data_IF_224010695240
#
_entry.id   IF_224010695240
#
_cell.length_a   1.000
_cell.length_b   1.000
_cell.length_c   1.000
_cell.angle_alpha   90.00
_cell.angle_beta   90.00
_cell.angle_gamma   90.00
#
_symmetry.space_group_name_H-M   'P 1'
#
loop_
_entity.id
_entity.type
_entity.pdbx_description
1 polymer ?
#
# COMPACT_ATOMS: atom_id res chain seq x y z
N UNK A 1 -0.84 20.70 -0.02
CA UNK A 1 -0.78 19.06 -0.44
C UNK A 1 -1.84 18.48 0.23
N UNK A 2 -2.34 17.46 -1.00
CA UNK A 2 -3.39 16.68 -0.90
C UNK A 2 -3.37 15.37 0.26
N UNK A 3 -4.52 14.83 0.13
CA UNK A 3 -4.65 13.77 0.83
C UNK A 3 -3.96 12.20 0.38
N UNK A 4 -4.17 12.16 -1.12
CA UNK A 4 -3.43 11.83 -1.82
C UNK A 4 -1.55 11.84 -1.23
N UNK A 5 -1.52 12.85 -1.32
CA UNK A 5 -0.22 13.23 -1.37
C UNK A 5 0.34 13.10 0.10
N UNK A 6 -0.55 13.23 1.15
CA UNK A 6 -0.13 12.71 2.58
C UNK A 6 -0.12 11.22 2.85
N UNK A 7 -0.75 10.63 1.93
CA UNK A 7 -1.07 9.36 1.87
C UNK A 7 -0.02 8.20 1.52
N UNK A 8 0.62 9.03 0.27
CA UNK A 8 2.26 9.02 -0.31
C UNK A 8 3.19 8.98 0.45
N UNK A 9 3.83 9.93 1.17
CA UNK A 9 4.24 10.70 2.15
C UNK A 9 4.61 9.57 3.65
N UNK A 10 3.54 9.55 4.07
CA UNK A 10 3.41 8.05 5.33
C UNK A 10 3.88 7.04 4.49
N UNK A 11 3.16 6.08 3.49
CA UNK A 11 3.63 5.15 2.46
C UNK A 11 5.44 4.96 2.28
N UNK A 12 5.85 6.04 1.92
CA UNK A 12 7.21 6.29 1.69
C UNK A 12 8.23 6.13 2.93
N UNK A 13 7.77 6.80 4.13
CA UNK A 13 8.32 6.99 5.19
C UNK A 13 8.15 5.95 5.62
N UNK A 14 7.61 5.27 5.94
CA UNK A 14 6.79 3.69 6.50
C UNK A 14 7.88 2.84 6.08
N UNK A 15 8.28 1.53 7.25
CA UNK A 15 9.25 0.94 6.85
C UNK A 15 8.45 -0.73 6.86
N UNK A 16 7.49 -0.71 6.87
CA UNK A 16 5.86 -1.74 6.25
C UNK A 16 6.35 -1.31 4.59
N UNK A 17 5.43 -2.39 4.35
CA UNK A 17 5.36 -2.27 2.88
C UNK A 17 3.82 -2.82 2.58
N UNK A 18 3.14 -3.18 3.22
CA UNK A 18 1.48 -3.90 3.59
C UNK A 18 0.65 -2.77 4.55
N UNK A 19 -0.05 -2.45 3.95
CA UNK A 19 -1.39 -1.10 4.79
C UNK A 19 -2.74 -1.51 3.97
N UNK A 20 -3.62 -1.21 5.11
CA UNK A 20 -4.81 -1.26 5.92
C UNK A 20 -5.37 0.50 5.04
N UNK A 21 -6.64 0.33 5.04
CA UNK A 21 -7.41 1.97 4.46
C UNK A 21 -7.26 2.37 6.13
N UNK A 22 -7.63 1.55 7.15
CA UNK A 22 -7.50 2.29 8.43
C UNK A 22 -6.08 2.73 8.84
N UNK A 23 -5.18 2.39 8.00
CA UNK A 23 -3.76 3.35 8.90
C UNK A 23 -3.66 4.34 8.60
N UNK A 24 -4.69 5.28 7.64
CA UNK A 24 -4.33 6.44 7.45
C UNK A 24 -6.17 6.92 7.77
N UNK A 25 -6.74 6.41 8.64
CA UNK A 25 -7.76 7.00 9.14
C UNK A 25 -7.36 8.47 9.93
N UNK A 26 -6.49 8.79 9.95
CA UNK A 26 -6.00 10.17 11.17
C UNK A 26 -5.80 10.94 9.89
N UNK A 27 -5.89 10.65 8.69
CA UNK A 27 -5.15 11.59 7.22
C UNK A 27 -7.00 12.04 7.02
N UNK A 28 -7.84 11.42 6.20
CA UNK A 28 -9.17 11.62 6.60
C UNK A 28 -10.45 10.44 6.64
N UNK A 29 -11.14 11.17 6.32
CA UNK A 29 -12.18 10.22 6.04
C UNK A 29 -12.59 9.04 5.28
N UNK A 30 -12.77 7.68 5.60
CA UNK A 30 -13.22 6.45 5.37
C UNK A 30 -12.74 6.37 3.45
N UNK A 31 -13.96 7.19 2.63
CA UNK A 31 -14.32 7.41 1.59
C UNK A 31 -13.22 8.35 0.65
N UNK A 32 -12.12 9.66 1.58
CA UNK A 32 -11.32 9.80 1.07
C UNK A 32 -10.19 9.42 1.13
N UNK A 33 -10.06 8.55 1.70
CA UNK A 33 -8.74 7.74 2.46
C UNK A 33 -8.62 6.87 1.09
N UNK A 34 -9.80 5.60 0.50
CA UNK A 34 -10.06 5.21 -0.56
C UNK A 34 -10.16 5.96 -1.55
N UNK A 35 -10.26 6.99 -1.87
CA UNK A 35 -9.92 7.34 -3.31
C UNK A 35 -8.35 7.27 -3.65
N UNK A 36 -7.90 7.92 -2.67
CA UNK A 36 -6.83 8.34 -2.37
C UNK A 36 -5.62 7.22 -3.00
N UNK A 37 -5.90 6.25 -1.85
CA UNK A 37 -5.42 4.67 -2.58
C UNK A 37 -5.59 4.14 -3.47
N UNK A 38 -6.76 4.30 -3.94
CA UNK A 38 -7.39 4.05 -5.32
C UNK A 38 -6.62 4.94 -6.28
N UNK A 39 -6.15 5.79 -6.71
CA UNK A 39 -5.35 6.68 -7.26
C UNK A 39 -3.93 6.28 -7.29
N UNK A 40 -3.39 5.96 -5.77
CA UNK A 40 -1.84 5.82 -5.89
C UNK A 40 -1.95 4.14 -6.85
N UNK A 41 -3.04 3.26 -6.36
CA UNK A 41 -3.14 2.14 -7.02
C UNK A 41 -2.89 2.53 -8.82
N UNK A 42 -3.78 3.31 -9.37
CA UNK A 42 -3.46 3.57 -10.81
C UNK A 42 -2.36 4.30 -11.26
N UNK A 43 -1.57 5.06 -10.30
CA UNK A 43 -0.37 5.84 -10.74
C UNK A 43 1.11 4.60 -10.23
N UNK A 44 0.87 3.78 -10.03
CA UNK A 44 1.51 2.20 -9.75
C UNK A 44 3.05 2.38 -8.58
N UNK A 45 2.25 3.02 -7.62
CA UNK A 45 3.07 3.51 -6.35
C UNK A 45 2.24 2.49 -5.68
N UNK A 46 0.89 1.91 -5.02
CA UNK A 46 0.60 0.96 -4.92
C UNK A 46 -0.18 -0.03 -5.80
N UNK A 47 0.01 -1.59 -5.22
CA UNK A 47 -0.64 -2.41 -5.50
C UNK A 47 -1.95 -2.83 -4.77
N UNK A 48 -3.33 -3.18 -5.13
CA UNK A 48 -3.99 -3.82 -4.12
C UNK A 48 -3.89 -5.04 -4.48
N UNK A 49 -3.80 -5.81 -2.99
CA UNK A 49 -3.56 -7.39 -2.86
C UNK A 49 -4.68 -7.72 -2.37
N UNK A 50 -6.07 -7.28 -1.46
CA UNK A 50 -6.92 -7.86 -0.88
C UNK A 50 -7.83 -6.86 -0.89
N UNK A 51 -8.93 -7.62 0.48
CA UNK A 51 -10.11 -6.44 0.41
C UNK A 51 -9.45 -5.47 1.49
N UNK A 52 -9.28 -4.35 1.18
CA UNK A 52 -9.02 -3.25 1.44
C UNK A 52 -7.61 -3.36 1.64
N UNK A 53 -6.70 -4.51 1.60
CA UNK A 53 -5.41 -4.45 1.58
C UNK A 53 -4.47 -3.91 0.56
N UNK A 54 -3.28 -3.12 0.68
CA UNK A 54 -2.38 -2.74 -0.60
C UNK A 54 -0.97 -3.03 -0.03
N UNK A 55 0.07 -3.04 -0.86
CA UNK A 55 1.39 -3.09 -1.21
C UNK A 55 1.75 -2.43 -1.65
N UNK A 56 3.24 -1.82 -1.10
CA UNK A 56 3.93 -0.86 -2.40
C UNK A 56 4.35 -2.22 -3.39
N UNK A 57 4.75 -1.24 -4.30
CA UNK A 57 5.91 -1.62 -5.81
C UNK A 57 7.00 -1.13 -5.67
N UNK A 58 7.74 -2.38 -6.29
CA UNK A 58 8.92 -2.10 -6.53
C UNK A 58 9.11 -2.24 -7.75
N UNK A 59 9.89 -2.31 -8.65
CA UNK A 59 10.52 -2.67 -10.25
C UNK A 59 11.39 -3.89 -9.69
N UNK A 60 10.91 -5.20 -10.01
CA UNK A 60 12.04 -6.02 -10.26
C UNK A 60 13.38 -5.68 -11.39
N UNK A 61 14.21 -6.21 -10.75
CA UNK A 61 15.48 -5.46 -11.78
C UNK A 61 16.18 -6.67 -12.68
N UNK A 62 15.03 -7.53 -12.70
CA UNK A 62 15.44 -8.48 -13.45
C UNK A 62 14.34 -8.63 -14.57
N UNK A 63 13.23 -8.76 -14.31
CA UNK A 63 12.00 -8.75 -15.68
C UNK A 63 11.53 -7.57 -15.72
N UNK A 64 12.14 -6.42 -15.09
CA UNK A 64 11.34 -5.04 -15.65
C UNK A 64 9.56 -4.43 -14.86
N UNK A 65 9.06 -5.66 -14.74
CA UNK A 65 7.61 -5.54 -14.27
C UNK A 65 7.60 -5.04 -12.41
N UNK A 66 6.26 -4.52 -12.32
CA UNK A 66 6.22 -3.87 -11.01
C UNK A 66 5.77 -5.55 -9.92
N UNK A 67 6.76 -5.75 -8.72
CA UNK A 67 6.11 -6.73 -7.35
C UNK A 67 6.13 -6.41 -6.26
N UNK A 68 5.24 -7.00 -5.94
CA UNK A 68 5.18 -6.55 -4.05
C UNK A 68 6.72 -6.13 -3.61
N UNK A 69 6.78 -5.10 -2.97
CA UNK A 69 8.01 -4.62 -1.72
C UNK A 69 7.69 -5.67 -0.57
N UNK A 70 7.56 -6.81 -0.50
CA UNK A 70 7.46 -7.80 0.56
C UNK A 70 9.08 -8.51 0.73
N UNK A 71 9.95 -9.00 1.92
CA UNK A 71 10.37 -9.33 1.69
C UNK A 71 10.30 -10.82 1.51
N UNK A 72 9.03 -11.53 1.57
CA UNK A 72 8.23 -12.64 1.20
C UNK A 72 7.80 -13.73 0.49
N UNK A 73 7.38 -12.66 -0.91
CA UNK A 73 6.41 -13.10 -1.93
C UNK A 73 5.23 -13.14 -1.47
N UNK A 74 4.17 -14.08 -2.20
CA UNK A 74 2.67 -14.15 -2.05
C UNK A 74 2.66 -14.78 -0.25
N UNK A 75 3.28 -15.43 0.35
CA UNK A 75 3.19 -15.85 1.86
C UNK A 75 3.51 -14.93 2.69
N UNK A 76 4.52 -13.75 2.56
CA UNK A 76 4.54 -13.00 2.90
C UNK A 76 3.48 -11.81 3.56
N UNK A 77 2.41 -11.75 2.49
CA UNK A 77 1.35 -11.05 1.96
C UNK A 77 0.19 -11.85 3.26
N UNK A 78 -0.13 -12.88 3.41
CA UNK A 78 -0.66 -13.88 4.33
C UNK A 78 -0.18 -13.86 5.62
N UNK A 79 0.86 -14.02 5.72
CA UNK A 79 1.53 -14.28 7.81
C UNK A 79 0.99 -12.41 7.93
N UNK A 80 1.80 -11.55 7.56
CA UNK A 80 1.43 -10.28 8.11
C UNK A 80 -0.20 -10.16 8.33
N UNK A 81 -1.40 -10.27 7.64
CA UNK A 81 -2.55 -10.22 7.84
C UNK A 81 -2.87 -11.09 9.01
N UNK A 82 -2.11 -11.81 9.91
CA UNK A 82 -2.29 -12.64 11.02
C UNK A 82 -1.80 -11.73 11.94
N UNK A 83 -1.33 -10.63 11.45
CA UNK A 83 -0.31 -9.91 12.79
C UNK A 83 -1.47 -8.17 13.04
N UNK A 84 -2.13 -8.04 12.04
CA UNK A 84 -3.00 -6.96 12.55
C UNK A 84 -4.29 -7.18 13.08
N UNK A 85 -4.58 -8.21 13.69
CA UNK A 85 -5.54 -7.87 14.25
C UNK A 85 -5.44 -7.62 15.82
#
# INVERSE_FOLDING_TARGET
>A
MTIQDRIKIRIKRSKRSVFLRSDFKDIAEYDQVGRGLRNLVKDGVLMKIGYGLYTRIRQNRITGKPMPDNASGADGVLRNMRLSR
#
